data_IF_446536417291
#
_entry.id   IF_446536417291
#
_cell.length_a   1.000
_cell.length_b   1.000
_cell.length_c   1.000
_cell.angle_alpha   90.00
_cell.angle_beta   90.00
_cell.angle_gamma   90.00
#
_symmetry.space_group_name_H-M   'P 1'
#
loop_
_entity.id
_entity.type
_entity.pdbx_description
1 polymer ?
#
# COMPACT_ATOMS: atom_id res chain seq x y z
N UNK A 1 12.32 24.05 -17.00
CA UNK A 1 12.21 23.98 -18.23
C UNK A 1 12.31 22.18 -18.74
N UNK A 2 13.70 21.77 -18.98
CA UNK A 2 14.04 21.06 -19.53
C UNK A 2 13.56 19.45 -19.53
N UNK A 3 13.56 19.49 -17.77
CA UNK A 3 12.81 17.89 -17.34
C UNK A 3 11.19 17.63 -17.80
N UNK A 4 10.84 18.61 -17.86
CA UNK A 4 9.04 18.60 -18.35
C UNK A 4 9.24 18.56 -19.54
N UNK A 5 9.85 18.78 -20.53
CA UNK A 5 10.31 18.79 -22.13
C UNK A 5 10.61 16.88 -22.75
N UNK A 6 11.43 16.59 -21.84
CA UNK A 6 12.37 15.51 -21.51
C UNK A 6 10.46 14.34 -21.34
N UNK A 7 10.07 14.54 -20.27
CA UNK A 7 9.14 13.70 -19.83
C UNK A 7 7.91 13.96 -20.91
N UNK A 8 7.14 15.04 -21.08
CA UNK A 8 6.55 15.30 -22.56
C UNK A 8 6.69 14.51 -23.74
N UNK A 9 7.93 14.54 -24.06
CA UNK A 9 8.40 13.68 -25.39
C UNK A 9 8.67 12.09 -24.90
N UNK A 10 8.81 11.70 -23.99
CA UNK A 10 8.76 10.17 -23.49
C UNK A 10 7.20 9.77 -23.15
N UNK A 11 6.52 10.52 -22.83
CA UNK A 11 4.99 10.11 -23.03
C UNK A 11 4.52 10.08 -24.42
N UNK A 12 5.23 11.28 -25.56
CA UNK A 12 4.66 11.08 -26.92
C UNK A 12 5.21 9.90 -27.42
N UNK A 13 6.42 9.61 -27.09
CA UNK A 13 7.11 7.69 -27.92
C UNK A 13 6.03 6.94 -27.39
N UNK A 14 5.42 6.41 -25.82
CA UNK A 14 4.83 5.73 -24.89
C UNK A 14 3.42 5.79 -25.82
N UNK A 15 2.86 7.34 -26.29
CA UNK A 15 1.53 7.17 -27.17
C UNK A 15 1.35 6.52 -28.14
N UNK A 16 2.41 6.84 -28.66
CA UNK A 16 2.93 5.87 -30.26
C UNK A 16 3.22 4.49 -30.34
N UNK A 17 3.43 3.82 -29.51
CA UNK A 17 3.49 2.45 -29.22
C UNK A 17 2.29 1.98 -28.44
N UNK A 18 1.54 2.78 -27.36
CA UNK A 18 0.45 2.01 -27.03
C UNK A 18 -0.86 2.23 -28.21
N UNK A 19 -0.50 3.47 -29.06
CA UNK A 19 -1.62 3.18 -30.13
C UNK A 19 -1.54 1.94 -30.68
N UNK A 20 0.12 1.63 -31.44
CA UNK A 20 -0.48 -0.19 -31.66
C UNK A 20 -0.52 -0.97 -31.06
N UNK A 21 -0.19 -1.03 -29.93
CA UNK A 21 -0.57 -1.88 -29.16
C UNK A 21 -1.94 -2.23 -28.95
N UNK A 22 -2.68 -0.99 -29.02
CA UNK A 22 -3.89 -0.89 -29.13
C UNK A 22 -5.00 -1.59 -30.16
N UNK A 23 -4.24 -1.88 -31.26
CA UNK A 23 -4.78 -2.88 -32.19
C UNK A 23 -4.69 -4.13 -31.78
N UNK A 24 -4.20 -4.64 -31.14
CA UNK A 24 -4.40 -6.07 -31.19
C UNK A 24 -5.50 -6.45 -30.27
N UNK A 25 -6.55 -7.46 -30.33
CA UNK A 25 -7.71 -7.84 -29.61
C UNK A 25 -7.83 -7.86 -28.61
N UNK A 26 -8.91 -7.69 -27.72
CA UNK A 26 -9.13 -7.66 -26.44
C UNK A 26 -9.40 -8.86 -25.90
N UNK A 27 -9.02 -9.28 -25.13
CA UNK A 27 -9.10 -10.74 -24.11
C UNK A 27 -9.88 -10.21 -23.08
N UNK A 28 -10.50 -11.69 -22.50
CA UNK A 28 -10.94 -12.01 -21.42
C UNK A 28 -9.81 -11.80 -20.41
N UNK A 29 -9.42 -10.90 -19.64
CA UNK A 29 -8.29 -10.51 -18.62
C UNK A 29 -8.60 -9.42 -18.23
N UNK A 30 -8.14 -9.72 -16.70
CA UNK A 30 -8.13 -8.55 -15.99
C UNK A 30 -6.69 -8.62 -15.34
N UNK A 31 -6.16 -7.45 -14.90
CA UNK A 31 -4.78 -6.82 -14.58
C UNK A 31 -5.12 -6.29 -13.55
N UNK A 32 -3.40 -6.78 -12.48
CA UNK A 32 -3.44 -6.27 -11.30
C UNK A 32 -2.20 -5.23 -11.10
N UNK A 33 -1.55 -3.70 -11.09
CA UNK A 33 -0.52 -3.48 -10.98
C UNK A 33 -0.50 -2.72 -9.72
N UNK A 34 0.71 -3.33 -9.20
CA UNK A 34 1.68 -2.78 -8.02
C UNK A 34 2.67 -1.92 -8.22
N UNK A 35 3.10 -0.99 -7.55
CA UNK A 35 4.54 -0.22 -6.97
C UNK A 35 4.46 -0.73 -5.53
N UNK A 36 3.79 -1.20 -4.72
CA UNK A 36 4.32 -1.23 -3.46
C UNK A 36 5.47 -2.25 -3.14
N UNK A 37 5.39 -3.27 -3.84
CA UNK A 37 6.48 -4.45 -3.14
C UNK A 37 6.76 -4.99 -4.75
N UNK A 38 7.83 -6.21 -5.18
CA UNK A 38 8.18 -6.76 -5.78
C UNK A 38 7.61 -8.14 -6.30
N UNK A 39 6.13 -8.51 -4.92
CA UNK A 39 5.70 -9.77 -4.99
C UNK A 39 4.21 -9.17 -4.61
N UNK A 40 3.07 -9.98 -4.98
CA UNK A 40 1.87 -9.64 -5.07
C UNK A 40 1.09 -9.05 -3.48
N UNK A 41 0.10 -8.00 -3.51
CA UNK A 41 -0.48 -7.83 -2.35
C UNK A 41 -1.31 -8.84 -2.35
N UNK A 42 -1.85 -8.84 -0.53
CA UNK A 42 -3.00 -10.40 -0.20
C UNK A 42 -3.91 -10.24 -1.04
N UNK A 43 -4.27 -8.18 -0.93
CA UNK A 43 -5.71 -7.54 -1.39
C UNK A 43 -5.99 -8.87 -3.21
N UNK A 44 -4.39 -8.18 -3.59
CA UNK A 44 -4.73 -9.13 -5.49
C UNK A 44 -4.87 -10.58 -5.28
N UNK A 45 -3.86 -11.28 -4.46
CA UNK A 45 -4.53 -12.74 -4.64
C UNK A 45 -6.12 -13.08 -4.09
N UNK A 46 -6.60 -12.50 -3.06
CA UNK A 46 -8.01 -12.72 -2.53
C UNK A 46 -9.13 -12.50 -3.91
N UNK A 47 -8.77 -11.13 -4.82
CA UNK A 47 -9.26 -10.69 -5.26
C UNK A 47 -9.58 -12.34 -6.93
N UNK A 48 -8.20 -12.07 -7.24
CA UNK A 48 -7.66 -12.67 -7.98
C UNK A 48 -8.17 -14.29 -8.32
N UNK A 49 -7.85 -15.14 -6.75
CA UNK A 49 -8.71 -16.34 -6.27
C UNK A 49 -9.82 -16.62 -6.49
N UNK A 50 -10.78 -15.78 -6.31
CA UNK A 50 -11.90 -15.40 -6.38
C UNK A 50 -12.76 -14.95 -8.04
N UNK A 51 -12.02 -14.47 -8.81
CA UNK A 51 -12.00 -14.61 -9.75
C UNK A 51 -11.95 -15.60 -10.63
N UNK A 52 -11.02 -16.40 -10.62
CA UNK A 52 -10.38 -17.36 -11.49
C UNK A 52 -11.51 -18.68 -10.91
N UNK A 53 -12.55 -18.11 -9.78
CA UNK A 53 -13.19 -19.34 -9.14
C UNK A 53 -14.48 -19.36 -10.10
N UNK A 54 -14.82 -18.06 -10.13
CA UNK A 54 -16.25 -17.83 -10.66
C UNK A 54 -16.35 -17.62 -12.10
N UNK A 55 -15.06 -17.02 -12.48
CA UNK A 55 -14.97 -16.87 -14.15
C UNK A 55 -13.84 -17.43 -14.29
N UNK A 56 -13.87 -19.11 -14.96
CA UNK A 56 -12.63 -19.48 -15.14
C UNK A 56 -12.37 -19.27 -16.54
N UNK A 57 -12.84 -18.46 -17.35
CA UNK A 57 -12.69 -17.96 -18.53
C UNK A 57 -11.79 -16.68 -19.03
N UNK A 58 -11.76 -16.39 -17.86
CA UNK A 58 -11.02 -14.67 -17.32
C UNK A 58 -9.22 -15.05 -16.62
N UNK A 59 -8.38 -14.58 -17.71
CA UNK A 59 -7.00 -14.38 -17.61
C UNK A 59 -6.40 -13.99 -16.46
N UNK A 60 -6.28 -13.79 -14.84
CA UNK A 60 -5.76 -13.17 -14.57
C UNK A 60 -4.50 -12.64 -14.68
N UNK A 61 -3.62 -11.76 -14.33
CA UNK A 61 -2.73 -11.34 -14.56
C UNK A 61 -1.78 -9.93 -13.73
N UNK A 62 -0.98 -10.66 -12.77
CA UNK A 62 -0.44 -9.67 -11.72
C UNK A 62 0.66 -8.91 -12.21
N UNK A 63 1.19 -7.77 -12.34
CA UNK A 63 2.13 -6.82 -12.11
C UNK A 63 3.10 -6.07 -11.18
N UNK A 64 3.28 -6.92 -10.52
CA UNK A 64 3.95 -6.00 -9.01
C UNK A 64 5.60 -6.15 -8.83
N UNK A 65 5.72 -4.18 -9.55
CA UNK A 65 7.53 -4.15 -9.16
C UNK A 65 7.60 -2.59 -8.82
N UNK A 66 8.35 -2.86 -7.90
CA UNK A 66 8.68 -0.99 -7.00
C UNK A 66 9.95 -0.49 -8.32
N UNK A 67 9.48 0.83 -8.49
CA UNK A 67 10.56 1.72 -8.69
C UNK A 67 11.70 2.03 -7.91
N UNK A 68 12.56 1.37 -8.20
CA UNK A 68 13.53 1.23 -7.23
C UNK A 68 14.98 2.24 -7.24
N UNK A 69 16.13 2.50 -6.80
CA UNK A 69 16.92 3.67 -7.05
C UNK A 69 17.84 2.66 -7.55
N UNK A 70 18.67 3.72 -8.43
CA UNK A 70 19.75 3.28 -9.34
C UNK A 70 19.72 3.02 -10.92
N UNK A 71 20.37 3.65 -11.57
CA UNK A 71 20.25 3.16 -13.10
C UNK A 71 19.52 1.31 -13.48
N UNK A 72 20.24 0.85 -13.01
CA UNK A 72 19.57 -0.68 -13.44
C UNK A 72 18.21 -1.19 -12.89
N UNK A 73 17.66 -0.22 -11.95
CA UNK A 73 16.43 -0.91 -11.43
C UNK A 73 15.43 0.06 -12.01
N UNK A 74 15.84 1.35 -12.60
CA UNK A 74 14.88 2.09 -13.66
C UNK A 74 14.65 1.83 -14.77
N UNK A 75 15.56 1.46 -15.19
CA UNK A 75 15.91 0.60 -16.95
C UNK A 75 14.92 -0.50 -16.64
N UNK A 76 15.29 -1.32 -15.96
CA UNK A 76 14.05 -2.24 -15.19
C UNK A 76 12.57 -2.39 -15.14
N UNK A 77 12.30 -0.66 -14.02
CA UNK A 77 11.18 -0.34 -14.32
C UNK A 77 10.42 0.08 -15.66
N UNK A 78 11.34 0.75 -16.56
CA UNK A 78 11.04 1.03 -18.22
C UNK A 78 10.47 -0.11 -18.80
N UNK A 79 11.07 -1.16 -19.03
CA UNK A 79 11.18 -2.34 -19.33
C UNK A 79 9.25 -3.06 -18.89
N UNK A 80 9.44 -3.07 -17.43
CA UNK A 80 8.45 -3.29 -16.98
C UNK A 80 6.85 -2.35 -17.11
N UNK A 81 7.23 -1.11 -17.67
CA UNK A 81 6.10 0.06 -18.64
C UNK A 81 5.73 -0.48 -19.31
N UNK A 82 6.33 -1.33 -20.74
CA UNK A 82 6.19 -1.57 -21.46
C UNK A 82 4.84 -3.30 -21.39
N UNK A 83 5.64 -3.62 -20.62
CA UNK A 83 4.75 -5.05 -20.40
C UNK A 83 3.13 -4.14 -20.08
N UNK A 84 3.44 -3.03 -19.21
CA UNK A 84 1.91 -2.40 -18.22
C UNK A 84 0.87 -2.01 -19.81
N UNK A 85 1.80 -1.48 -20.13
CA UNK A 85 1.45 -0.97 -21.90
C UNK A 85 0.77 -2.17 -22.66
N UNK A 86 1.43 -3.62 -22.89
CA UNK A 86 0.81 -4.34 -23.50
C UNK A 86 -0.69 -4.97 -22.68
N UNK A 87 -0.46 -5.27 -21.65
CA UNK A 87 -1.51 -5.73 -20.71
C UNK A 87 -2.93 -4.95 -20.49
N UNK A 88 -2.56 -3.45 -20.40
CA UNK A 88 -3.52 -2.51 -20.54
C UNK A 88 -4.30 -1.94 -21.89
N UNK A 89 -3.92 -2.64 -22.85
CA UNK A 89 -4.24 -2.25 -24.28
C UNK A 89 -4.78 -3.85 -24.52
N UNK A 90 -4.92 -4.66 -24.19
CA UNK A 90 -5.66 -5.96 -24.14
C UNK A 90 -6.21 -6.49 -23.13
N UNK A 91 -6.50 -5.34 -22.08
CA UNK A 91 -7.54 -6.11 -20.97
C UNK A 91 -8.96 -6.01 -20.88
N UNK A 92 -9.22 -6.62 -20.39
CA UNK A 92 -10.89 -5.61 -20.22
C UNK A 92 -11.16 -4.68 -18.79
N UNK A 93 -10.36 -4.89 -17.84
CA UNK A 93 -10.13 -4.47 -16.87
C UNK A 93 -8.98 -4.68 -15.64
N UNK A 94 -8.40 -3.21 -15.37
CA UNK A 94 -7.34 -3.41 -14.33
C UNK A 94 -7.71 -2.75 -13.36
N UNK A 95 -7.26 -3.50 -11.94
CA UNK A 95 -7.40 -3.00 -10.82
C UNK A 95 -5.84 -2.40 -10.40
N UNK A 96 -5.65 -1.39 -9.88
CA UNK A 96 -4.67 -0.79 -9.35
C UNK A 96 -4.92 -0.48 -7.73
N UNK A 97 -3.49 -0.49 -6.84
CA UNK A 97 -3.54 -0.35 -5.40
C UNK A 97 -2.43 0.84 -5.73
N UNK A 98 -1.93 1.29 -6.35
CA UNK A 98 -1.32 2.55 -6.69
C UNK A 98 -1.54 3.17 -7.82
N UNK A 99 -0.49 4.45 -7.52
CA UNK A 99 -0.60 5.09 -8.68
C UNK A 99 0.46 4.83 -9.88
N UNK A 100 -0.59 4.33 -11.10
CA UNK A 100 0.83 3.66 -12.06
C UNK A 100 0.56 4.88 -13.03
N UNK A 101 1.75 5.41 -13.79
CA UNK A 101 2.69 5.91 -14.73
C UNK A 101 1.44 5.78 -16.30
N UNK A 102 1.32 4.22 -16.90
CA UNK A 102 0.92 4.41 -17.95
C UNK A 102 -0.27 4.22 -17.84
N UNK A 103 -1.43 3.91 -16.60
CA UNK A 103 -2.82 4.03 -16.43
C UNK A 103 -3.03 5.92 -16.33
N UNK A 104 -2.38 6.29 -16.25
CA UNK A 104 -2.43 8.07 -16.06
C UNK A 104 -2.02 8.51 -17.01
N UNK A 105 -0.94 8.73 -17.88
CA UNK A 105 -0.59 9.37 -19.16
C UNK A 105 -1.46 8.90 -20.05
N UNK A 106 -1.54 7.64 -20.92
CA UNK A 106 -1.79 6.95 -22.16
C UNK A 106 -3.59 7.00 -22.15
N UNK A 107 -3.85 7.37 -23.09
CA UNK A 107 -5.16 7.33 -23.79
C UNK A 107 -5.86 6.00 -24.24
N UNK A 108 -6.77 5.52 -22.99
CA UNK A 108 -7.05 4.09 -23.46
C UNK A 108 -8.24 3.91 -24.22
N UNK A 109 -8.59 2.66 -24.62
CA UNK A 109 -9.66 2.67 -24.89
C UNK A 109 -11.07 2.63 -24.15
N UNK A 110 -12.28 3.21 -24.51
CA UNK A 110 -13.81 3.26 -23.60
C UNK A 110 -14.21 2.31 -23.20
N UNK A 111 -13.58 1.32 -23.57
CA UNK A 111 -13.86 -0.11 -23.01
C UNK A 111 -13.29 -0.41 -21.77
N UNK A 112 -12.06 -0.15 -21.39
CA UNK A 112 -11.03 -0.34 -20.99
C UNK A 112 -11.84 0.07 -19.37
N UNK A 113 -12.12 -0.84 -18.29
CA UNK A 113 -12.11 -0.43 -16.80
C UNK A 113 -11.12 -0.58 -15.80
N UNK A 114 -10.54 0.57 -14.88
CA UNK A 114 -9.67 1.43 -14.36
C UNK A 114 -10.19 1.41 -13.24
N UNK A 115 -9.85 0.77 -11.61
CA UNK A 115 -9.95 0.30 -10.69
C UNK A 115 -9.25 1.11 -10.02
N UNK A 116 -8.87 2.16 -9.21
CA UNK A 116 -7.92 2.31 -8.12
C UNK A 116 -8.72 1.98 -6.70
N UNK A 117 -8.31 0.66 -6.08
CA UNK A 117 -8.63 0.06 -4.79
C UNK A 117 -7.96 0.80 -3.33
N UNK A 118 -6.46 1.26 -4.22
CA UNK A 118 -5.83 1.62 -2.94
C UNK A 118 -5.25 0.44 -2.28
N UNK A 119 -4.90 0.83 -0.85
CA UNK A 119 -3.64 -0.12 0.05
C UNK A 119 -4.09 0.43 1.34
N UNK A 120 -5.14 1.53 1.95
CA UNK A 120 -5.19 1.67 3.12
C UNK A 120 -6.86 1.22 3.34
N UNK A 121 -7.22 1.24 4.70
CA UNK A 121 -8.59 1.13 4.67
C UNK A 121 -9.47 2.23 5.13
N UNK A 122 -8.43 2.89 5.54
CA UNK A 122 -9.12 4.24 5.75
C UNK A 122 -7.99 5.84 5.47
N UNK A 123 -8.60 6.65 5.51
CA UNK A 123 -7.84 8.28 5.20
C UNK A 123 -7.28 8.92 6.08
N UNK A 124 -6.33 8.10 7.21
CA UNK A 124 -5.67 9.10 8.39
C UNK A 124 -5.02 10.11 7.57
N UNK A 125 -4.38 9.79 6.65
CA UNK A 125 -2.97 10.86 6.46
C UNK A 125 -3.54 11.33 5.30
N UNK A 126 -3.49 12.66 4.49
CA UNK A 126 -3.67 13.34 3.27
C UNK A 126 -2.57 12.48 2.35
N UNK A 127 -2.95 12.45 0.77
CA UNK A 127 -1.82 11.83 0.32
C UNK A 127 -2.57 12.35 -1.33
N UNK A 128 -1.92 11.95 -2.29
CA UNK A 128 -1.95 12.54 -3.71
C UNK A 128 -2.34 13.76 -3.84
N UNK A 129 -3.14 14.31 -4.24
CA UNK A 129 -3.40 15.58 -4.70
C UNK A 129 -3.69 16.62 -3.24
N UNK A 130 -3.97 16.18 -2.67
CA UNK A 130 -4.44 16.51 -0.91
C UNK A 130 -2.92 17.18 -0.31
N UNK A 131 -1.91 16.50 -1.11
CA UNK A 131 -0.76 17.28 -0.91
C UNK A 131 0.76 17.20 -1.60
N UNK A 132 -0.23 18.40 -2.49
CA UNK A 132 0.67 18.33 -3.42
C UNK A 132 1.25 20.04 -2.91
N UNK A 133 2.72 19.85 -3.87
CA UNK A 133 3.73 20.67 -3.43
C UNK A 133 4.58 21.14 -1.61
N UNK A 134 3.65 20.09 -0.73
CA UNK A 134 4.69 19.42 0.55
C UNK A 134 5.70 18.48 0.59
N UNK A 135 6.32 18.74 1.46
CA UNK A 135 7.35 17.96 1.48
C UNK A 135 7.82 16.60 0.98
N UNK A 136 6.39 16.45 1.57
CA UNK A 136 6.01 14.64 1.21
C UNK A 136 5.22 14.20 0.23
N UNK A 137 5.19 15.15 -0.50
CA UNK A 137 3.76 15.09 -1.76
C UNK A 137 4.59 15.00 -3.11
N UNK A 138 3.91 15.30 -4.44
CA UNK A 138 4.41 16.00 -5.75
C UNK A 138 4.48 16.81 -6.12
N UNK A 139 4.80 17.89 -6.50
CA UNK A 139 4.85 19.12 -7.45
C UNK A 139 3.70 19.07 -8.14
N UNK A 140 2.54 20.07 -8.25
CA UNK A 140 1.84 20.43 -8.65
C UNK A 140 2.14 19.79 -9.84
N UNK A 141 3.39 20.84 -10.71
CA UNK A 141 3.73 21.06 -11.84
C UNK A 141 4.04 18.86 -12.27
N UNK A 142 4.72 18.00 -11.48
CA UNK A 142 4.99 16.57 -11.83
C UNK A 142 3.63 16.39 -11.86
N UNK A 143 2.19 16.47 -11.12
CA UNK A 143 1.27 15.95 -10.86
C UNK A 143 0.41 16.10 -12.10
N UNK A 144 0.70 17.62 -12.97
CA UNK A 144 -0.32 17.90 -14.38
C UNK A 144 0.34 17.33 -15.37
N UNK A 145 1.89 16.70 -15.33
CA UNK A 145 2.84 16.74 -16.39
C UNK A 145 2.25 15.23 -16.62
N UNK A 146 2.18 14.45 -15.48
CA UNK A 146 1.97 12.85 -15.18
C UNK A 146 0.89 12.44 -15.46
N UNK A 147 0.02 13.20 -15.36
CA UNK A 147 -1.65 13.63 -15.24
C UNK A 147 -2.00 12.56 -13.98
N UNK A 148 -1.19 13.03 -12.98
CA UNK A 148 -2.17 12.19 -11.69
C UNK A 148 -3.04 11.67 -11.66
N UNK A 149 -3.53 10.07 -10.97
CA UNK A 149 -4.19 9.72 -11.01
C UNK A 149 -5.55 9.77 -12.05
N UNK A 150 -5.07 10.32 -13.38
CA UNK A 150 -6.16 10.40 -14.28
C UNK A 150 -6.52 8.68 -14.63
N UNK A 151 -7.73 8.97 -15.27
CA UNK A 151 -8.46 7.47 -16.54
C UNK A 151 -8.99 6.29 -15.08
N UNK A 152 -9.08 7.50 -14.20
CA UNK A 152 -9.98 5.79 -12.91
C UNK A 152 -11.55 5.94 -13.91
N UNK A 153 -12.18 4.72 -13.87
CA UNK A 153 -13.28 4.12 -13.81
C UNK A 153 -14.47 4.02 -12.33
N UNK A 154 -13.64 3.82 -11.34
CA UNK A 154 -14.16 3.72 -10.45
C UNK A 154 -12.71 4.06 -9.13
N UNK A 155 -13.11 4.67 -8.20
CA UNK A 155 -12.49 4.62 -6.72
C UNK A 155 -12.54 4.01 -5.62
N UNK A 156 -12.06 2.82 -4.78
CA UNK A 156 -12.66 2.01 -3.76
C UNK A 156 -12.35 3.13 -2.52
N UNK A 157 -13.45 3.19 -1.84
CA UNK A 157 -13.62 3.89 -0.35
C UNK A 157 -13.59 2.87 0.77
N UNK A 158 -13.44 2.51 1.96
CA UNK A 158 -13.87 1.36 2.58
C UNK A 158 -15.15 1.86 3.83
N UNK A 159 -15.52 3.64 3.36
CA UNK A 159 -16.82 3.70 3.79
C UNK A 159 -16.95 4.90 2.98
N UNK A 160 -18.44 5.15 3.23
CA UNK A 160 -19.29 6.64 2.28
C UNK A 160 -18.20 8.02 3.37
N UNK A 161 -17.89 7.88 4.19
CA UNK A 161 -17.11 9.01 5.58
C UNK A 161 -15.82 9.01 4.70
N UNK A 162 -15.36 8.09 3.97
CA UNK A 162 -14.38 8.29 3.52
C UNK A 162 -14.10 8.54 1.97
N UNK A 163 -15.46 8.76 1.61
CA UNK A 163 -14.96 8.85 -0.20
C UNK A 163 -15.21 10.11 -0.50
N UNK A 164 -14.86 11.60 0.34
CA UNK A 164 -14.85 12.95 0.16
C UNK A 164 -13.02 13.25 0.39
N UNK A 165 -12.38 12.28 1.20
CA UNK A 165 -10.96 12.28 1.39
C UNK A 165 -10.35 11.09 -0.15
N UNK A 166 -10.76 10.24 -0.26
CA UNK A 166 -10.31 9.43 -1.59
C UNK A 166 -10.73 10.74 -2.84
N UNK A 167 -12.20 10.95 -2.82
CA UNK A 167 -12.43 12.19 -4.16
C UNK A 167 -11.23 13.10 -3.87
N UNK A 168 -10.71 13.88 -3.00
CA UNK A 168 -9.94 15.03 -2.88
C UNK A 168 -8.47 14.41 -3.77
N UNK A 169 -7.83 13.35 -3.16
CA UNK A 169 -6.79 12.56 -3.08
C UNK A 169 -6.25 12.03 -4.65
N UNK A 170 -7.36 11.81 -5.04
CA UNK A 170 -7.52 11.12 -6.21
C UNK A 170 -7.44 12.48 -7.79
N UNK A 171 -8.25 13.71 -7.01
CA UNK A 171 -8.90 14.28 -7.67
C UNK A 171 -9.76 13.74 -8.93
N UNK A 172 -10.88 13.27 -8.47
CA UNK A 172 -11.72 12.44 -8.93
C UNK A 172 -12.91 12.69 -8.69
N UNK A 173 -14.11 13.08 -9.21
CA UNK A 173 -15.63 13.42 -8.84
C UNK A 173 -16.08 12.51 -7.85
N UNK A 174 -17.08 12.81 -6.91
CA UNK A 174 -17.71 11.98 -5.97
C UNK A 174 -17.96 10.89 -6.09
N UNK A 175 -19.26 10.96 -7.49
CA UNK A 175 -19.45 9.88 -7.76
C UNK A 175 -18.74 8.72 -8.36
N UNK A 176 -17.49 8.97 -9.01
CA UNK A 176 -16.05 8.05 -8.94
C UNK A 176 -15.80 7.02 -8.34
N UNK A 177 -16.26 7.47 -6.76
CA UNK A 177 -15.56 7.00 -5.06
C UNK A 177 -17.03 5.88 -5.10
N UNK A 178 -16.75 4.75 -5.09
CA UNK A 178 -17.50 4.07 -4.30
C UNK A 178 -17.51 3.18 -3.12
N UNK A 179 -18.40 2.87 -2.31
CA UNK A 179 -17.80 2.60 -1.14
C UNK A 179 -17.73 0.64 -1.18
N UNK A 180 -16.32 0.42 -1.14
CA UNK A 180 -16.01 -1.29 -1.34
C UNK A 180 -14.93 -1.70 -0.42
N UNK A 181 -14.46 -1.83 0.54
CA UNK A 181 -14.00 -2.86 1.57
C UNK A 181 -12.50 -3.32 0.91
N UNK A 182 -11.98 -3.48 1.45
CA UNK A 182 -10.56 -3.97 0.54
C UNK A 182 -10.64 -5.21 0.68
N UNK A 183 -10.70 -6.24 0.07
CA UNK A 183 -10.52 -8.02 0.09
C UNK A 183 -9.86 -8.29 1.74
N UNK A 184 -8.63 -8.01 2.24
CA UNK A 184 -7.99 -8.33 3.14
C UNK A 184 -8.99 -8.17 4.66
N UNK A 185 -10.44 -7.32 4.65
CA UNK A 185 -10.76 -7.32 5.94
C UNK A 185 -11.50 -8.47 5.74
N UNK A 186 -12.17 -9.06 4.77
CA UNK A 186 -12.99 -10.67 5.08
C UNK A 186 -12.34 -11.41 5.91
N UNK A 187 -10.44 -11.72 5.30
CA UNK A 187 -9.75 -12.19 5.37
C UNK A 187 -9.42 -12.11 7.36
N UNK A 188 -9.20 -10.86 6.82
CA UNK A 188 -8.34 -10.30 8.77
C UNK A 188 -10.12 -10.68 9.90
N UNK A 189 -10.76 -10.68 9.39
CA UNK A 189 -12.44 -10.87 10.36
C UNK A 189 -12.73 -12.49 10.50
N UNK A 190 -11.74 -13.56 9.17
CA UNK A 190 -11.90 -14.88 9.51
C UNK A 190 -11.60 -15.78 10.36
N UNK A 191 -11.88 -16.30 11.21
CA UNK A 191 -11.94 -17.15 12.55
C UNK A 191 -10.64 -17.94 12.67
N UNK A 192 -11.28 -18.73 11.25
CA UNK A 192 -10.47 -19.99 10.68
C UNK A 192 -8.73 -19.25 10.47
N UNK A 193 -8.73 -18.10 10.10
CA UNK A 193 -7.70 -17.78 9.48
C UNK A 193 -6.95 -17.05 10.65
N UNK A 194 -7.33 -16.85 11.20
CA UNK A 194 -7.01 -16.03 12.49
C UNK A 194 -6.49 -17.10 13.27
N UNK A 195 -7.22 -18.48 13.46
CA UNK A 195 -6.59 -19.61 14.44
C UNK A 195 -4.93 -19.91 13.60
N UNK A 196 -5.36 -20.55 12.52
CA UNK A 196 -4.17 -20.92 11.45
C UNK A 196 -2.89 -19.93 11.75
N UNK A 197 -3.17 -18.38 11.82
CA UNK A 197 -1.99 -18.03 11.94
C UNK A 197 -1.49 -17.77 12.98
N UNK A 198 -2.41 -17.50 14.30
CA UNK A 198 -1.66 -17.68 15.52
C UNK A 198 -0.88 -18.52 15.81
N UNK A 199 -1.58 -19.80 15.32
CA UNK A 199 -0.77 -21.20 15.81
C UNK A 199 0.76 -21.31 15.05
N UNK A 200 0.76 -20.87 13.94
CA UNK A 200 1.82 -20.08 12.60
C UNK A 200 3.01 -19.55 13.35
N UNK A 201 2.27 -18.26 14.06
CA UNK A 201 3.29 -17.16 14.64
C UNK A 201 4.01 -18.17 16.04
N UNK A 202 3.14 -18.59 17.19
CA UNK A 202 3.57 -19.07 18.19
C UNK A 202 4.49 -20.35 17.83
N UNK A 203 4.13 -21.29 16.71
CA UNK A 203 5.45 -22.30 16.26
C UNK A 203 6.72 -21.18 16.09
N UNK A 204 6.80 -20.25 15.60
CA UNK A 204 8.00 -19.78 15.24
C UNK A 204 8.38 -18.29 16.40
N UNK A 205 7.92 -18.45 16.94
CA UNK A 205 7.79 -17.58 18.28
C UNK A 205 7.35 -17.86 19.67
N UNK A 206 7.66 -19.17 20.34
CA UNK A 206 6.85 -19.89 21.01
C UNK A 206 7.17 -18.99 22.39
N UNK A 207 7.91 -17.94 22.71
CA UNK A 207 7.61 -17.62 23.69
C UNK A 207 6.47 -16.23 24.16
N UNK A 208 5.89 -16.04 22.68
CA UNK A 208 4.64 -15.08 22.61
C UNK A 208 3.36 -16.32 22.67
N UNK A 209 3.48 -16.99 23.09
CA UNK A 209 2.29 -18.52 24.03
C UNK A 209 2.80 -18.04 25.34
N UNK A 210 3.01 -17.74 25.89
CA UNK A 210 2.86 -17.50 27.86
C UNK A 210 1.90 -16.80 28.19
N UNK A 211 1.32 -17.32 29.09
CA UNK A 211 0.11 -17.26 29.55
C UNK A 211 0.38 -15.47 30.82
N UNK A 212 1.56 -15.90 31.09
CA UNK A 212 1.97 -14.41 32.30
C UNK A 212 2.06 -13.29 31.56
N UNK A 213 2.08 -13.27 30.77
CA UNK A 213 2.72 -11.88 29.22
C UNK A 213 1.73 -11.51 28.47
N UNK A 214 1.72 -10.38 28.29
CA UNK A 214 0.69 -9.82 27.31
C UNK A 214 1.80 -9.29 26.04
N UNK A 215 1.33 -9.61 24.71
CA UNK A 215 2.05 -9.20 23.89
C UNK A 215 1.68 -7.71 23.42
N UNK A 216 2.86 -6.88 23.41
CA UNK A 216 2.54 -5.64 22.43
C UNK A 216 2.86 -5.85 20.95
N UNK A 217 2.01 -5.23 19.78
CA UNK A 217 2.87 -5.15 18.47
C UNK A 217 3.11 -3.79 18.27
N UNK A 218 4.41 -3.41 17.96
CA UNK A 218 4.59 -1.81 17.86
C UNK A 218 4.96 -2.15 16.13
N UNK A 219 4.15 -0.98 15.34
CA UNK A 219 4.23 -0.69 13.90
C UNK A 219 4.25 0.49 13.70
N UNK A 220 5.18 1.19 13.93
CA UNK A 220 5.73 2.87 13.34
C UNK A 220 5.49 2.97 12.20
N UNK A 221 5.31 4.11 11.69
CA UNK A 221 4.95 4.87 10.17
C UNK A 221 6.24 5.08 9.67
N UNK A 222 6.85 4.51 8.66
CA UNK A 222 8.15 4.57 7.92
C UNK A 222 8.69 6.13 7.93
N UNK A 223 9.61 6.82 8.55
CA UNK A 223 10.12 7.67 7.80
C UNK A 223 11.81 7.91 7.11
N UNK A 224 12.31 8.59 6.29
CA UNK A 224 13.53 8.44 6.20
C UNK A 224 14.11 8.76 7.48
N UNK A 225 14.86 7.53 7.59
CA UNK A 225 15.74 7.36 8.76
C UNK A 225 16.23 8.67 9.55
N UNK A 226 16.49 9.53 10.65
CA UNK A 226 16.78 10.42 11.16
C UNK A 226 17.82 9.84 12.63
N UNK A 227 18.83 10.37 13.02
CA UNK A 227 19.30 9.56 14.11
C UNK A 227 18.13 10.39 15.64
N UNK A 228 17.28 11.42 15.37
CA UNK A 228 16.31 11.41 16.23
C UNK A 228 15.02 9.97 16.14
N UNK A 229 14.72 9.58 15.04
CA UNK A 229 13.61 8.87 14.98
C UNK A 229 14.40 7.46 15.56
N UNK A 230 15.76 7.21 15.49
CA UNK A 230 16.11 6.01 15.85
C UNK A 230 15.93 6.06 17.53
N UNK A 231 16.49 6.90 18.07
CA UNK A 231 16.57 7.02 19.22
C UNK A 231 15.25 7.11 19.92
N UNK A 232 14.15 7.50 18.99
CA UNK A 232 13.01 7.78 19.68
C UNK A 232 12.19 6.20 20.01
N UNK A 233 12.65 5.41 18.83
CA UNK A 233 11.90 3.79 18.87
C UNK A 233 13.03 3.12 20.17
N UNK A 234 14.24 3.24 20.03
CA UNK A 234 15.13 2.70 20.94
C UNK A 234 14.25 3.42 22.35
N UNK A 235 14.17 4.28 22.62
CA UNK A 235 13.78 4.60 24.10
C UNK A 235 12.18 3.84 24.45
N UNK A 236 11.17 3.94 23.00
CA UNK A 236 10.67 2.88 23.69
C UNK A 236 10.95 1.61 23.71
N UNK A 237 11.94 1.36 22.94
CA UNK A 237 11.68 -0.59 23.81
C UNK A 237 12.38 -0.79 24.49
N UNK A 238 13.77 0.20 25.21
CA UNK A 238 13.94 0.00 26.28
C UNK A 238 13.59 0.71 27.34
N UNK A 239 11.73 1.18 27.39
CA UNK A 239 11.21 1.42 28.67
C UNK A 239 10.03 0.52 28.77
N UNK A 240 10.40 -0.58 27.74
CA UNK A 240 9.28 -1.52 28.33
C UNK A 240 9.48 -2.72 29.36
N UNK A 241 8.78 -3.12 29.94
CA UNK A 241 8.85 -4.23 31.38
C UNK A 241 8.88 -5.53 30.12
N UNK A 242 10.04 -5.69 30.27
CA UNK A 242 9.75 -7.23 29.53
C UNK A 242 9.57 -8.27 30.45
N UNK A 243 8.78 -8.47 32.01
CA UNK A 243 8.49 -8.87 32.91
C UNK A 243 7.06 -9.45 32.71
N UNK A 244 6.45 -8.01 31.99
CA UNK A 244 4.89 -8.63 31.94
C UNK A 244 4.64 -8.64 30.24
N UNK A 245 5.64 -7.83 29.79
CA UNK A 245 5.48 -7.80 28.10
C UNK A 245 6.19 -8.53 27.17
N UNK A 246 5.46 -8.89 26.29
CA UNK A 246 5.98 -9.13 25.13
C UNK A 246 6.29 -8.01 24.10
N UNK A 247 7.12 -7.34 23.75
CA UNK A 247 7.10 -6.47 22.38
C UNK A 247 7.49 -7.12 20.99
N UNK A 248 6.66 -7.34 20.06
CA UNK A 248 7.11 -7.44 18.77
C UNK A 248 6.91 -6.13 17.76
N UNK A 249 8.48 -6.26 17.44
CA UNK A 249 8.55 -4.82 16.58
C UNK A 249 8.02 -5.00 15.30
N UNK A 250 7.37 -4.88 14.38
CA UNK A 250 7.14 -4.46 12.86
C UNK A 250 7.89 -2.80 12.28
N UNK A 251 8.88 -3.36 12.00
CA UNK A 251 9.53 -2.12 10.89
C UNK A 251 9.00 -2.05 9.31
N UNK A 252 9.71 -1.36 9.01
CA UNK A 252 9.02 -1.23 7.97
C UNK A 252 10.06 -1.85 6.95
N UNK A 253 9.24 -2.98 5.54
CA UNK A 253 10.85 -3.41 5.50
C UNK A 253 12.14 -2.65 4.21
N UNK A 254 11.74 -1.63 4.34
CA UNK A 254 12.89 -0.80 3.93
C UNK A 254 13.80 -0.36 5.16
N UNK A 255 13.44 -0.59 6.27
CA UNK A 255 14.26 0.15 8.13
C UNK A 255 15.55 -0.86 7.78
N UNK A 256 16.66 -0.41 7.85
CA UNK A 256 17.60 -1.50 7.97
C UNK A 256 18.76 -1.02 9.41
N UNK A 257 18.02 0.28 9.62
CA UNK A 257 18.63 0.26 11.26
C UNK A 257 18.32 -0.98 12.49
N UNK A 258 19.85 -1.14 13.08
CA UNK A 258 20.35 -2.65 13.70
C UNK A 258 19.37 -1.74 15.17
N UNK A 259 18.69 -2.30 16.56
CA UNK A 259 18.22 -1.82 17.58
C UNK A 259 18.81 -2.55 18.60
N UNK A 260 19.49 -2.23 19.87
CA UNK A 260 20.02 -2.86 20.86
C UNK A 260 19.02 -3.13 21.76
N UNK A 261 18.22 -4.39 21.75
CA UNK A 261 17.97 -4.35 22.71
C UNK A 261 16.95 -6.49 22.30
N UNK A 262 18.44 -7.04 23.15
CA UNK A 262 17.81 -8.92 22.80
C UNK A 262 16.22 -9.31 22.96
N UNK A 263 15.64 -8.04 24.01
CA UNK A 263 14.40 -8.80 24.43
C UNK A 263 13.14 -8.50 23.63
N UNK A 264 13.30 -7.48 22.59
CA UNK A 264 12.14 -7.07 21.46
C UNK A 264 12.31 -8.00 20.22
N UNK A 265 11.54 -8.90 19.72
CA UNK A 265 11.15 -9.14 19.06
C UNK A 265 11.04 -8.56 17.65
N UNK A 266 12.24 -8.43 16.66
CA UNK A 266 11.77 -7.87 15.26
C UNK A 266 11.45 -9.06 14.13
N UNK A 267 9.93 -8.91 13.85
CA UNK A 267 9.48 -9.83 13.27
C UNK A 267 9.47 -9.34 11.78
N UNK A 268 10.11 -10.02 10.92
CA UNK A 268 10.12 -9.89 9.20
C UNK A 268 9.31 -11.14 8.24
N UNK A 269 8.80 -12.00 9.25
CA UNK A 269 7.89 -13.50 8.86
C UNK A 269 6.62 -13.25 8.18
N UNK A 270 5.74 -12.10 8.98
CA UNK A 270 4.52 -12.09 8.96
C UNK A 270 4.43 -11.07 8.83
N UNK A 271 2.96 -10.58 8.24
CA UNK A 271 2.49 -8.99 8.29
C UNK A 271 2.31 -8.52 9.36
N UNK A 272 2.18 -7.51 8.86
CA UNK A 272 1.62 -6.66 10.37
C UNK A 272 0.37 -6.98 10.85
N UNK A 273 -0.83 -7.04 9.95
CA UNK A 273 -2.31 -6.94 10.35
C UNK A 273 -2.16 -8.64 10.74
N UNK A 274 -1.68 -9.65 10.38
CA UNK A 274 -1.27 -11.48 10.85
C UNK A 274 -0.67 -11.12 12.24
N UNK A 275 0.41 -10.06 12.80
CA UNK A 275 0.39 -10.30 14.24
C UNK A 275 -0.29 -9.52 15.18
N UNK A 276 -1.04 -8.94 14.68
CA UNK A 276 -2.07 -8.18 15.43
C UNK A 276 -3.24 -9.21 16.10
N UNK A 277 -3.28 -10.29 15.42
CA UNK A 277 -4.46 -11.74 15.97
C UNK A 277 -3.72 -12.09 17.49
N UNK A 278 -2.63 -12.19 17.51
CA UNK A 278 -1.88 -12.53 18.99
C UNK A 278 -1.69 -10.81 19.94
N UNK A 279 -1.82 -9.95 19.59
CA UNK A 279 -1.78 -8.33 19.70
C UNK A 279 -2.73 -8.43 21.36
N UNK A 280 -2.34 -8.06 22.19
CA UNK A 280 -3.34 -7.77 23.47
C UNK A 280 -3.03 -5.96 23.33
N UNK A 281 -2.69 -5.40 22.61
CA UNK A 281 -2.33 -3.86 23.05
C UNK A 281 -1.45 -3.75 21.31
N UNK A 282 -1.44 -2.23 20.64
CA UNK A 282 -1.28 -1.64 19.52
C UNK A 282 -0.46 -0.93 20.06
N UNK A 283 0.90 -0.48 19.46
CA UNK A 283 1.40 0.88 19.37
C UNK A 283 1.68 1.22 18.30
N UNK A 284 1.19 2.32 17.84
CA UNK A 284 1.54 3.07 16.13
C UNK A 284 1.74 4.05 16.39
N UNK A 285 1.18 5.00 15.02
CA UNK A 285 0.95 6.46 15.36
C UNK A 285 0.62 6.64 13.96
N UNK A 286 1.16 7.40 13.26
CA UNK A 286 0.21 7.82 11.85
C UNK A 286 0.29 6.75 10.95
N UNK A 287 0.10 5.76 10.98
CA UNK A 287 -0.14 4.60 10.02
C UNK A 287 -1.19 4.18 9.92
N UNK A 288 -2.04 3.96 8.80
CA UNK A 288 -3.25 3.37 8.36
C UNK A 288 -3.61 1.72 9.00
N UNK A 289 -2.39 1.03 9.65
CA UNK A 289 -2.70 -0.52 9.95
C UNK A 289 -3.40 -0.18 11.33
N UNK A 290 -3.62 1.46 12.09
CA UNK A 290 -4.50 1.22 13.29
C UNK A 290 -5.59 0.75 13.14
N UNK A 291 -6.36 1.00 11.28
CA UNK A 291 -7.54 0.47 10.81
C UNK A 291 -7.79 -0.64 11.31
N UNK A 292 -6.80 -1.84 10.79
CA UNK A 292 -6.91 -3.47 11.15
C UNK A 292 -6.98 -3.52 11.92
N UNK A 293 -5.91 -2.88 13.20
CA UNK A 293 -5.91 -3.34 14.75
C UNK A 293 -7.29 -2.78 15.57
N UNK A 294 -8.19 -1.80 14.77
CA UNK A 294 -9.81 -0.94 15.23
C UNK A 294 -10.69 -2.74 14.78
N UNK A 295 -10.48 -2.88 13.54
CA UNK A 295 -11.34 -4.39 12.86
C UNK A 295 -11.04 -5.25 14.15
N UNK A 296 -10.02 -5.50 14.61
CA UNK A 296 -9.76 -6.46 15.61
C UNK A 296 -9.91 -6.19 17.01
N UNK A 297 -10.89 -5.28 17.47
CA UNK A 297 -10.85 -4.58 18.70
C UNK A 297 -10.11 -4.68 19.66
N UNK A 298 -8.93 -4.46 19.15
CA UNK A 298 -7.37 -4.18 20.19
C UNK A 298 -7.42 -2.96 20.45
N UNK A 299 -6.63 -2.93 21.92
CA UNK A 299 -6.60 -1.69 22.34
C UNK A 299 -5.59 -0.81 21.55
N UNK A 300 -5.52 0.67 21.18
CA UNK A 300 -4.64 0.80 20.04
C UNK A 300 -4.16 2.40 21.09
N UNK A 301 -2.70 2.40 21.29
CA UNK A 301 -2.04 3.48 21.84
C UNK A 301 -1.17 4.35 20.84
N UNK A 302 -1.18 5.96 20.92
CA UNK A 302 -0.22 6.53 19.47
C UNK A 302 0.55 7.20 20.29
N UNK A 303 1.60 6.64 19.42
CA UNK A 303 3.49 6.84 20.02
C UNK A 303 3.47 7.91 18.70
N UNK A 304 3.07 9.56 18.99
CA UNK A 304 3.34 10.07 17.95
C UNK A 304 4.46 11.18 18.52
N UNK A 305 5.55 10.58 18.75
CA UNK A 305 6.57 11.63 19.44
C UNK A 305 7.12 12.96 18.75
N UNK A 306 7.01 12.68 16.96
CA UNK A 306 7.12 14.08 15.99
C UNK A 306 5.64 14.80 15.55
N UNK A 307 4.74 14.91 15.88
CA UNK A 307 3.30 14.77 15.89
C UNK A 307 3.74 16.53 14.71
N UNK A 308 3.89 17.38 15.88
CA UNK A 308 4.41 18.83 14.87
C UNK A 308 5.02 19.16 13.64
N UNK A 309 6.06 18.26 13.70
CA UNK A 309 7.12 18.25 12.40
C UNK A 309 6.14 17.52 11.06
N UNK A 310 5.61 16.07 11.67
CA UNK A 310 5.15 14.96 10.75
C UNK A 310 3.51 15.61 10.05
N UNK A 311 3.34 16.73 10.86
CA UNK A 311 1.60 17.04 10.66
C UNK A 311 2.28 18.55 9.67
N UNK A 312 3.30 19.24 9.65
CA UNK A 312 3.40 19.77 8.68
C UNK A 312 4.10 19.55 7.82
N UNK A 313 4.67 18.24 7.24
CA UNK A 313 5.69 17.83 6.66
C UNK A 313 4.26 17.32 5.13
N UNK A 314 3.27 16.61 6.26
CA UNK A 314 2.26 16.40 5.46
C UNK A 314 0.76 16.41 5.24
N UNK A 315 0.54 16.52 6.61
CA UNK A 315 -1.23 16.83 6.91
C UNK A 315 -2.20 15.72 7.18
N UNK A 316 -2.97 15.47 7.95
CA UNK A 316 -4.08 14.54 8.24
C UNK A 316 -5.60 15.07 7.67
#
# INVERSE_FOLDING_TARGET
MYMSIVVNIGIFFLSIIYGLLKKLPIQKKIVYISRQMDKPSVDFLLIKNDMEKRYPDYKSVILSKTLGNGIAKKIGYAMHMFRQMYHLATSQAVVLDTYCITASVLKHRKSLVIIQMWHALGALKKFGYSILDKPEGSTAKTAKILKMHNNYSYVFASSDYCRKFFAEAFNQPINTVKVFPLPRVDLLLNKEYKEKVSNRIYAVYPQLNEEKKKTIVYAPTFRKTTKSYVNEIQMLIDTVDYKKYNLVVKLHPIEQTNYSNSKAIFDNCFSTFEMFYIADAIISDYSAVIFEGMLLHKPIYLYAFDYNSYNKNRDF
#
